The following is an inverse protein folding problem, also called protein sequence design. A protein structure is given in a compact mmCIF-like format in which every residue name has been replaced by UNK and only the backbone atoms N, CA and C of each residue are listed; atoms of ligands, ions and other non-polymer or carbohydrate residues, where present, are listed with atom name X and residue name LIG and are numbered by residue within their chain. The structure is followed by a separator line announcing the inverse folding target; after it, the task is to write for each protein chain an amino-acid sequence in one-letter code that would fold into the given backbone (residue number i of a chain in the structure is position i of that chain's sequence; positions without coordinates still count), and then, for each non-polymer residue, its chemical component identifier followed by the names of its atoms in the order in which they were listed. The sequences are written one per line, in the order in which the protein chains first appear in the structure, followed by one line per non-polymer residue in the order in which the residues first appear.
data_IF_126903881667
#
_entry.id   IF_126903881667
#
_cell.length_a   1.000
_cell.length_b   1.000
_cell.length_c   1.000
_cell.angle_alpha   90.00
_cell.angle_beta   90.00
_cell.angle_gamma   90.00
#
_symmetry.space_group_name_H-M   'P 1'
#
loop_
_entity.id
_entity.type
_entity.pdbx_description
1 polymer ?
#
# COMPACT_ATOMS: atom_id res chain seq x y z
N UNK A 1 14.87 -14.56 -11.12
CA UNK A 1 14.41 -14.06 -10.24
C UNK A 1 14.11 -12.93 -10.27
N UNK A 2 12.27 -12.69 -10.43
CA UNK A 2 11.92 -11.14 -10.66
C UNK A 2 12.26 -10.54 -9.26
N UNK A 3 12.94 -9.61 -9.36
CA UNK A 3 12.81 -8.31 -8.48
C UNK A 3 11.89 -7.91 -7.85
N UNK A 4 11.26 -7.96 -7.41
CA UNK A 4 10.12 -6.67 -7.14
C UNK A 4 9.55 -5.98 -7.83
N UNK A 5 8.69 -6.32 -8.74
CA UNK A 5 8.13 -5.05 -9.16
C UNK A 5 6.58 -5.11 -9.05
N UNK A 6 6.13 -3.53 -8.80
CA UNK A 6 4.97 -2.92 -7.84
C UNK A 6 4.46 -2.97 -9.06
N UNK A 7 3.25 -3.87 -9.06
CA UNK A 7 1.82 -3.35 -10.38
C UNK A 7 1.06 -2.32 -9.88
N UNK A 8 0.56 -1.30 -10.33
CA UNK A 8 -0.38 -0.48 -9.83
C UNK A 8 -1.75 -0.22 -10.33
N UNK A 9 -2.51 -0.50 -10.16
CA UNK A 9 -3.83 -0.19 -10.62
C UNK A 9 -4.83 1.02 -10.18
N UNK A 10 -5.29 2.07 -11.43
CA UNK A 10 -5.74 3.18 -10.94
C UNK A 10 -7.09 3.19 -11.36
N UNK A 11 -8.09 3.54 -10.35
CA UNK A 11 -9.32 3.50 -10.46
C UNK A 11 -10.37 4.81 -9.92
N UNK A 12 -11.11 5.61 -11.18
CA UNK A 12 -11.60 7.10 -10.79
C UNK A 12 -13.46 6.53 -10.38
N UNK A 13 -13.15 7.02 -8.64
CA UNK A 13 -14.57 7.03 -8.15
C UNK A 13 -15.38 8.26 -7.75
N UNK A 14 -15.93 8.71 -8.83
CA UNK A 14 -16.57 10.28 -8.72
C UNK A 14 -14.88 11.05 -9.18
N UNK A 15 -14.91 11.97 -7.71
CA UNK A 15 -13.86 12.86 -7.24
C UNK A 15 -12.69 12.15 -6.96
N UNK A 16 -12.43 10.85 -6.44
CA UNK A 16 -11.19 10.35 -6.28
C UNK A 16 -11.05 9.53 -6.92
N UNK A 17 -9.82 8.89 -6.50
CA UNK A 17 -9.11 7.71 -7.09
C UNK A 17 -8.62 7.32 -6.50
N UNK A 18 -8.82 5.45 -6.62
CA UNK A 18 -8.34 4.38 -5.55
C UNK A 18 -7.24 4.02 -6.66
N UNK A 19 -6.01 3.63 -5.68
CA UNK A 19 -5.03 3.24 -6.43
C UNK A 19 -4.42 2.42 -5.52
N UNK A 20 -4.24 1.05 -5.93
CA UNK A 20 -3.93 -0.60 -5.31
C UNK A 20 -2.48 -0.29 -5.67
N UNK A 21 -1.30 -0.88 -4.77
CA UNK A 21 -0.28 -1.21 -5.24
C UNK A 21 0.18 -2.59 -4.46
N UNK A 22 0.43 -3.09 -5.78
CA UNK A 22 0.38 -4.60 -5.35
C UNK A 22 2.42 -5.35 -5.56
N UNK A 23 3.20 -5.95 -4.99
CA UNK A 23 3.89 -6.74 -5.36
C UNK A 23 3.76 -7.77 -5.34
N UNK A 24 4.40 -7.96 -6.41
CA UNK A 24 4.28 -9.33 -7.60
C UNK A 24 4.73 -10.56 -7.27
N UNK A 25 5.74 -10.41 -6.00
CA UNK A 25 6.11 -11.37 -5.41
C UNK A 25 5.52 -11.92 -4.54
N UNK A 26 5.23 -11.67 -3.50
CA UNK A 26 4.11 -11.94 -2.22
C UNK A 26 2.83 -11.91 -2.49
N UNK A 27 2.02 -11.04 -3.11
CA UNK A 27 0.78 -10.58 -3.76
C UNK A 27 0.22 -9.46 -2.80
N UNK A 28 1.06 -8.74 -2.10
CA UNK A 28 0.67 -8.29 -1.17
C UNK A 28 -0.25 -7.21 -1.36
N UNK A 29 -0.91 -6.61 -1.69
CA UNK A 29 -1.63 -5.71 -1.93
C UNK A 29 -1.72 -4.20 -0.91
N UNK A 30 -1.73 -3.23 -1.23
CA UNK A 30 -2.39 -2.15 -0.50
C UNK A 30 -2.97 -0.86 -1.01
N UNK A 31 -4.57 -0.57 -0.94
CA UNK A 31 -5.07 0.50 -1.51
C UNK A 31 -4.97 1.70 -0.52
N UNK A 32 -4.99 2.71 -1.82
CA UNK A 32 -5.15 4.10 -0.99
C UNK A 32 -6.37 5.21 -1.68
N UNK A 33 -7.04 5.89 -1.09
CA UNK A 33 -7.77 6.75 -1.54
C UNK A 33 -7.27 8.59 -1.75
N UNK A 34 -7.14 9.11 -3.06
CA UNK A 34 -6.44 10.28 -3.44
C UNK A 34 -7.87 11.23 -3.65
N UNK A 35 -7.17 12.67 -3.93
CA UNK A 35 -8.18 13.22 -5.00
C UNK A 35 -7.40 12.56 -6.57
N UNK A 36 -8.51 13.15 -7.48
CA UNK A 36 -8.41 12.65 -8.87
C UNK A 36 -7.46 13.88 -9.32
N UNK A 37 -7.15 14.94 -9.13
CA UNK A 37 -6.22 15.62 -9.56
C UNK A 37 -5.01 15.45 -8.67
N UNK A 38 -4.14 14.92 -7.79
CA UNK A 38 -3.03 14.30 -7.50
C UNK A 38 -2.31 14.05 -8.14
N UNK A 39 -1.08 14.60 -8.47
CA UNK A 39 0.15 14.21 -9.06
C UNK A 39 0.45 12.44 -8.87
N UNK A 40 0.30 11.88 -9.92
CA UNK A 40 0.74 10.30 -10.59
C UNK A 40 1.82 10.06 -9.34
N UNK A 41 2.99 10.85 -9.20
CA UNK A 41 4.46 10.64 -8.60
C UNK A 41 4.10 10.31 -7.30
N UNK A 42 3.45 10.90 -6.65
CA UNK A 42 2.97 11.49 -5.33
C UNK A 42 2.22 10.15 -4.82
N UNK A 43 1.31 10.22 -5.41
CA UNK A 43 0.17 8.88 -5.12
C UNK A 43 0.75 7.66 -5.07
N UNK A 44 1.72 7.64 -6.57
CA UNK A 44 2.57 6.27 -6.34
C UNK A 44 3.41 5.86 -5.06
N UNK A 45 4.40 6.85 -4.75
CA UNK A 45 5.28 7.21 -3.79
C UNK A 45 4.55 6.87 -2.28
N UNK A 46 3.45 7.33 -1.81
CA UNK A 46 2.31 7.07 -1.32
C UNK A 46 1.86 5.60 -0.85
N UNK A 47 1.73 5.27 -2.06
CA UNK A 47 1.54 3.72 -2.06
C UNK A 47 2.48 2.78 -1.92
N UNK A 48 3.43 2.90 -2.74
CA UNK A 48 4.82 2.22 -2.33
C UNK A 48 5.64 2.45 -0.93
N UNK A 49 5.49 3.44 -0.25
CA UNK A 49 5.64 3.61 1.06
C UNK A 49 4.89 2.74 2.21
N UNK A 50 3.67 2.69 1.70
CA UNK A 50 2.34 2.17 2.45
C UNK A 50 2.77 0.35 2.08
N UNK A 51 3.31 0.20 0.91
CA UNK A 51 2.86 -1.52 0.55
C UNK A 51 4.50 -2.17 1.64
N UNK A 52 5.39 -1.41 1.33
CA UNK A 52 7.00 -1.24 1.94
C UNK A 52 6.78 -1.99 3.70
N UNK A 53 5.69 -0.64 4.48
CA UNK A 53 5.57 -0.63 5.31
C UNK A 53 4.98 -2.23 5.84
N UNK A 54 3.99 -2.43 5.22
CA UNK A 54 3.42 -3.94 5.07
C UNK A 54 3.92 -4.77 5.64
N UNK A 55 4.71 -5.13 4.01
CA UNK A 55 5.84 -6.07 3.88
C UNK A 55 6.70 -5.97 5.13
N UNK A 56 7.30 -5.26 5.64
CA UNK A 56 7.66 -5.17 6.87
C UNK A 56 6.90 -5.62 7.92
N UNK A 57 6.03 -5.38 8.54
CA UNK A 57 4.72 -5.71 9.20
C UNK A 57 4.58 -7.38 8.99
N UNK A 58 4.29 -8.02 7.54
CA UNK A 58 4.24 -9.14 7.49
C UNK A 58 5.43 -10.05 8.08
N UNK A 59 6.90 -9.49 7.80
CA UNK A 59 8.25 -9.95 7.81
C UNK A 59 8.37 -10.05 9.36
N UNK A 60 7.87 -9.04 10.02
CA UNK A 60 8.20 -8.99 11.90
C UNK A 60 6.78 -9.58 12.56
N UNK A 61 7.40 -11.10 13.28
CA UNK A 61 6.35 -11.64 14.41
C UNK A 61 5.68 -10.52 15.12
N UNK A 62 4.62 -10.06 15.28
CA UNK A 62 3.12 -8.88 16.08
C UNK A 62 3.86 -8.94 17.38
N UNK A 63 3.89 -7.12 17.24
CA UNK A 63 4.31 -6.81 18.86
C UNK A 63 2.96 -7.29 20.08
N UNK A 64 3.69 -8.53 20.68
CA UNK A 64 2.54 -8.74 22.00
C UNK A 64 1.55 -7.52 22.25
N UNK A 65 0.61 -7.22 21.76
CA UNK A 65 -0.16 -6.50 22.44
C UNK A 65 -0.92 -6.80 23.90
N UNK A 66 0.00 -6.23 24.88
CA UNK A 66 -0.01 -6.12 26.38
C UNK A 66 -1.54 -5.02 26.45
N UNK A 67 -2.62 -5.80 26.48
CA UNK A 67 -3.60 -5.34 26.77
C UNK A 67 -3.55 -4.52 27.94
N UNK A 68 -3.92 -3.32 28.20
CA UNK A 68 -3.67 -2.44 29.46
C UNK A 68 -4.85 -1.09 29.33
N UNK A 69 -6.06 -1.71 28.82
CA UNK A 69 -7.64 -0.97 29.26
C UNK A 69 -7.97 -1.49 30.12
N UNK A 70 -7.73 -0.87 31.14
CA UNK A 70 -8.26 -0.66 32.63
C UNK A 70 -8.33 0.71 32.97
#
# INVERSE_FOLDING_TARGET
MNQGSVLFEFVQIGQQLRVAAIDEATGTEVVVITPLNAARADIQRLALAKLQRKLEQNAAPPPSSSGKFA
#
